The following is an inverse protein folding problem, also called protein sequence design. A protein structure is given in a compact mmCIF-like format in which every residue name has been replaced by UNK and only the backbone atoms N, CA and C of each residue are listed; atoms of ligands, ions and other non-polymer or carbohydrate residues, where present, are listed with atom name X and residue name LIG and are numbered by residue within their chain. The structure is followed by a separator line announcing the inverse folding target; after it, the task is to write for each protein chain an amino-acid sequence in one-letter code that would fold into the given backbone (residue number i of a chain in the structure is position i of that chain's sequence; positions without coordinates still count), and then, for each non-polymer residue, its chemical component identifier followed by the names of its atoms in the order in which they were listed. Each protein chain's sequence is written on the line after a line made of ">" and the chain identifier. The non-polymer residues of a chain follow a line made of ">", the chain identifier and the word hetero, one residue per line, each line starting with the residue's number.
data_IF_827365690119
#
_entry.id   IF_827365690119
#
_cell.length_a   1.000
_cell.length_b   1.000
_cell.length_c   1.000
_cell.angle_alpha   90.00
_cell.angle_beta   90.00
_cell.angle_gamma   90.00
#
_symmetry.space_group_name_H-M   'P 1'
#
loop_
_entity.id
_entity.type
_entity.pdbx_description
1 polymer ?
#
# COMPACT_ATOMS: atom_id res chain seq x y z
N UNK A 1 92.89 13.79 4.12
CA UNK A 1 93.66 13.44 5.04
C UNK A 1 92.78 12.05 5.83
N UNK A 2 93.84 11.33 6.19
CA UNK A 2 93.50 10.28 7.50
C UNK A 2 92.01 9.83 7.52
N UNK A 3 91.14 8.69 7.16
CA UNK A 3 91.62 7.20 7.70
C UNK A 3 91.72 7.15 9.11
N UNK A 4 90.80 6.68 9.59
CA UNK A 4 90.83 5.33 10.80
C UNK A 4 89.63 4.35 10.53
N UNK A 5 89.99 3.02 10.51
CA UNK A 5 88.78 1.99 10.82
C UNK A 5 89.49 1.38 11.70
N UNK A 6 88.39 0.78 12.66
CA UNK A 6 88.44 -0.24 12.95
C UNK A 6 87.48 -0.97 14.04
N UNK A 7 87.15 -2.05 14.62
CA UNK A 7 87.02 -3.13 13.96
C UNK A 7 85.34 -3.73 14.64
N UNK A 8 85.01 -5.19 13.65
CA UNK A 8 83.60 -5.98 14.15
C UNK A 8 83.91 -6.75 15.66
N UNK A 9 83.44 -6.88 16.15
CA UNK A 9 83.21 -8.85 17.13
C UNK A 9 81.92 -9.48 16.59
N UNK A 10 81.78 -10.51 15.66
CA UNK A 10 80.95 -11.50 15.76
C UNK A 10 81.29 -11.76 17.01
N UNK A 11 79.52 -12.39 17.65
CA UNK A 11 79.29 -13.28 18.39
C UNK A 11 77.34 -13.82 17.59
N UNK A 12 77.63 -14.90 17.82
CA UNK A 12 76.91 -16.35 17.38
C UNK A 12 76.23 -16.28 18.58
N UNK A 13 75.24 -16.90 18.76
CA UNK A 13 74.17 -17.71 19.27
C UNK A 13 72.66 -17.96 19.29
N UNK A 14 72.44 -19.17 18.98
CA UNK A 14 71.62 -19.71 18.57
C UNK A 14 70.08 -19.74 19.00
N UNK A 15 69.24 -20.28 18.36
CA UNK A 15 68.12 -20.88 18.51
C UNK A 15 67.10 -20.90 19.24
N UNK A 16 65.77 -20.26 19.36
CA UNK A 16 64.40 -21.09 19.51
C UNK A 16 63.42 -21.04 18.88
N UNK A 17 62.62 -21.38 18.00
CA UNK A 17 61.31 -22.03 17.26
C UNK A 17 60.37 -22.30 18.07
N UNK A 18 59.62 -20.96 18.34
CA UNK A 18 58.23 -21.01 18.96
C UNK A 18 57.18 -20.66 17.92
N UNK A 19 56.59 -21.49 17.57
CA UNK A 19 55.03 -21.38 16.79
C UNK A 19 54.01 -20.63 16.89
N UNK A 20 53.77 -19.34 16.69
CA UNK A 20 52.66 -18.81 16.64
C UNK A 20 52.27 -17.87 14.89
N UNK A 21 50.95 -19.09 15.05
CA UNK A 21 49.94 -18.35 14.08
C UNK A 21 49.41 -17.32 14.75
N UNK A 22 48.98 -16.61 14.24
CA UNK A 22 48.55 -14.82 14.91
C UNK A 22 48.05 -14.91 13.65
N UNK A 23 46.42 -14.60 13.83
CA UNK A 23 45.58 -14.68 12.59
C UNK A 23 45.71 -13.60 11.83
N UNK A 24 45.80 -13.35 10.95
CA UNK A 24 45.40 -12.57 9.62
C UNK A 24 43.83 -12.15 9.87
N UNK A 25 43.87 -11.21 10.45
CA UNK A 25 42.23 -10.13 10.59
C UNK A 25 42.55 -9.00 9.94
N UNK A 26 42.04 -9.73 8.70
CA UNK A 26 41.56 -9.19 7.37
C UNK A 26 40.04 -8.08 8.16
N UNK A 27 40.92 -6.93 8.34
CA UNK A 27 39.99 -6.07 8.40
C UNK A 27 39.48 -5.32 6.70
N UNK A 28 37.98 -6.25 6.36
CA UNK A 28 37.07 -5.69 5.63
C UNK A 28 36.28 -4.50 6.43
N UNK A 29 36.78 -3.21 5.57
CA UNK A 29 36.29 -1.99 6.08
C UNK A 29 35.26 -2.06 4.86
N UNK A 30 33.62 -1.85 5.28
CA UNK A 30 32.77 -0.85 4.82
C UNK A 30 31.81 -1.61 3.77
N UNK A 31 31.06 -3.11 4.15
CA UNK A 31 29.66 -3.37 3.74
C UNK A 31 29.01 -2.56 4.43
N UNK A 32 28.76 -1.34 3.31
CA UNK A 32 26.63 -1.01 3.81
C UNK A 32 26.04 -1.96 4.87
N UNK A 33 25.25 -1.75 5.37
CA UNK A 33 24.69 -2.60 5.96
C UNK A 33 23.81 -3.97 5.44
N UNK A 34 24.53 -5.41 5.43
CA UNK A 34 23.51 -6.20 5.37
C UNK A 34 22.22 -6.30 6.16
N UNK A 35 21.00 -6.37 5.82
CA UNK A 35 19.96 -6.61 6.55
C UNK A 35 20.27 -7.12 7.50
N UNK A 36 19.72 -7.24 8.44
CA UNK A 36 19.28 -8.84 9.60
C UNK A 36 19.31 -9.69 8.52
N UNK A 37 20.01 -11.06 8.52
CA UNK A 37 20.41 -11.84 7.60
C UNK A 37 19.45 -12.80 8.09
N UNK A 38 18.68 -12.88 9.20
CA UNK A 38 18.43 -14.45 10.28
C UNK A 38 16.51 -13.70 9.68
N UNK A 39 15.98 -12.71 8.79
CA UNK A 39 14.80 -12.80 8.84
C UNK A 39 14.34 -12.65 7.45
N UNK A 40 13.14 -13.60 7.81
CA UNK A 40 12.13 -13.51 5.72
C UNK A 40 12.19 -12.01 5.46
N UNK A 41 13.35 -11.45 4.24
CA UNK A 41 13.12 -10.27 3.49
C UNK A 41 12.05 -9.65 2.34
N UNK A 42 11.03 -9.21 2.58
CA UNK A 42 9.57 -9.19 2.31
C UNK A 42 9.64 -7.56 1.80
N UNK A 43 9.52 -7.51 0.12
CA UNK A 43 9.29 -6.06 -0.18
C UNK A 43 7.60 -6.04 -0.44
N UNK A 44 7.21 -5.27 -0.26
CA UNK A 44 5.92 -4.79 0.05
C UNK A 44 5.80 -3.15 -1.07
N UNK A 45 4.92 -3.50 -2.23
CA UNK A 45 4.46 -2.32 -2.85
C UNK A 45 4.18 -1.40 -2.44
N UNK A 46 3.18 -1.18 -1.76
CA UNK A 46 2.83 0.42 -0.88
C UNK A 46 1.81 -0.14 0.37
N UNK A 47 1.93 0.76 0.91
CA UNK A 47 1.29 0.51 2.58
C UNK A 47 0.31 -0.23 3.09
N UNK A 48 -1.10 -0.48 2.69
CA UNK A 48 -1.87 -1.85 2.94
C UNK A 48 -0.79 -3.11 2.51
N UNK A 49 0.21 -3.46 1.92
CA UNK A 49 0.67 -4.55 1.46
C UNK A 49 1.91 -4.41 2.60
N UNK A 50 2.54 -3.17 2.68
CA UNK A 50 3.44 -3.32 3.85
C UNK A 50 2.86 -3.85 5.35
N UNK A 51 1.80 -3.11 5.81
CA UNK A 51 0.66 -3.66 7.01
C UNK A 51 0.68 -5.07 6.94
N UNK A 52 0.34 -5.59 5.85
CA UNK A 52 -0.34 -7.11 5.74
C UNK A 52 1.24 -7.95 6.41
N UNK A 53 2.18 -7.41 5.96
CA UNK A 53 3.25 -8.13 5.77
C UNK A 53 3.97 -8.05 6.85
N UNK A 54 3.80 -6.94 7.79
CA UNK A 54 4.11 -6.64 9.06
C UNK A 54 3.52 -7.43 10.02
N UNK A 55 2.01 -7.11 9.96
CA UNK A 55 1.40 -7.96 11.11
C UNK A 55 1.39 -9.08 11.06
N UNK A 56 1.51 -9.96 9.85
CA UNK A 56 1.38 -11.23 9.87
C UNK A 56 2.81 -11.74 10.11
N UNK A 57 4.09 -10.79 9.49
CA UNK A 57 5.49 -11.92 9.85
C UNK A 57 5.80 -11.60 11.21
N UNK A 58 5.39 -10.48 11.94
CA UNK A 58 5.78 -10.01 13.38
C UNK A 58 7.17 -9.97 13.34
N UNK A 59 8.06 -10.36 13.73
CA UNK A 59 9.68 -10.72 14.45
C UNK A 59 10.27 -11.01 13.72
N UNK A 60 9.81 -12.55 12.46
CA UNK A 60 10.17 -13.26 11.88
C UNK A 60 10.44 -12.73 10.51
N UNK A 61 10.03 -11.49 10.23
CA UNK A 61 10.07 -10.32 8.48
C UNK A 61 10.69 -9.20 8.87
N UNK A 62 11.43 -8.70 7.83
CA UNK A 62 11.96 -7.14 7.28
C UNK A 62 11.56 -7.07 6.56
N UNK A 63 10.34 -5.80 6.40
CA UNK A 63 9.65 -5.67 5.22
C UNK A 63 10.38 -3.92 5.04
N UNK A 64 10.24 -3.86 3.67
CA UNK A 64 10.52 -2.94 3.26
C UNK A 64 9.34 -1.99 2.12
N UNK A 65 9.20 -0.98 2.09
CA UNK A 65 8.10 -0.31 1.17
C UNK A 65 8.46 0.01 0.20
N UNK A 66 7.77 -0.05 -1.09
CA UNK A 66 9.03 0.58 -2.33
C UNK A 66 8.44 1.61 -2.85
N UNK A 67 6.82 2.22 -1.95
CA UNK A 67 5.89 3.48 -1.68
C UNK A 67 6.34 4.19 -0.24
N UNK A 68 7.34 5.41 -0.36
CA UNK A 68 8.04 5.90 0.65
C UNK A 68 6.44 6.54 1.19
N UNK A 69 6.38 7.14 2.67
CA UNK A 69 5.82 7.95 3.56
C UNK A 69 5.69 9.41 2.82
N UNK A 70 3.83 9.65 2.62
CA UNK A 70 3.65 10.74 2.01
C UNK A 70 3.85 10.79 0.39
N UNK A 71 4.02 9.64 -0.10
CA UNK A 71 4.05 9.67 -1.72
C UNK A 71 3.23 8.83 -2.21
N UNK A 72 2.87 9.33 -3.46
CA UNK A 72 1.10 8.81 -4.02
C UNK A 72 1.64 7.88 -5.14
N UNK A 73 0.87 6.30 -4.84
CA UNK A 73 1.49 5.04 -4.92
C UNK A 73 0.92 5.03 -6.64
N UNK A 74 -0.29 5.10 -7.19
CA UNK A 74 -0.28 4.92 -8.66
C UNK A 74 0.48 5.40 -9.55
N UNK A 75 1.23 6.51 -9.63
CA UNK A 75 2.37 7.11 -10.76
C UNK A 75 3.69 6.93 -10.34
N UNK A 76 3.75 5.54 -9.38
CA UNK A 76 5.25 5.55 -8.86
C UNK A 76 5.92 5.30 -9.76
N UNK A 77 7.31 5.65 -9.81
CA UNK A 77 8.51 5.64 -11.02
C UNK A 77 9.78 4.93 -9.62
N UNK A 78 10.15 3.35 -9.93
CA UNK A 78 10.65 2.65 -9.50
C UNK A 78 12.14 2.93 -9.70
N UNK A 79 13.25 3.50 -8.45
CA UNK A 79 14.51 4.12 -8.54
C UNK A 79 15.49 2.52 -8.75
N UNK A 80 16.82 2.49 -9.27
CA UNK A 80 17.66 1.37 -9.30
C UNK A 80 17.80 1.00 -8.29
N UNK A 81 18.00 1.61 -7.18
CA UNK A 81 18.06 1.01 -5.60
C UNK A 81 16.78 0.04 -5.54
N UNK A 82 15.57 0.83 -5.41
CA UNK A 82 14.50 0.01 -5.07
C UNK A 82 14.27 -1.06 -5.74
N UNK A 83 14.61 -1.06 -7.23
CA UNK A 83 14.74 -2.58 -8.43
C UNK A 83 15.83 -3.72 -7.59
N UNK A 84 17.31 -2.85 -7.28
CA UNK A 84 18.05 -4.02 -6.56
C UNK A 84 17.25 -4.41 -5.45
N UNK A 85 16.86 -4.02 -4.12
CA UNK A 85 16.20 -4.47 -3.20
C UNK A 85 15.20 -5.31 -3.32
N UNK A 86 14.52 -4.76 -4.46
CA UNK A 86 13.34 -6.18 -4.94
C UNK A 86 13.89 -7.02 -5.30
N UNK A 87 15.37 -7.40 -6.36
CA UNK A 87 15.67 -8.61 -6.41
C UNK A 87 16.53 -9.70 -5.10
N UNK A 88 16.96 -8.41 -4.49
CA UNK A 88 17.43 -9.39 -3.47
C UNK A 88 16.58 -9.28 -2.04
N UNK A 89 15.24 -9.57 -2.14
CA UNK A 89 14.26 -9.86 -1.79
C UNK A 89 13.75 -11.36 -1.28
N UNK A 90 13.23 -11.88 -0.38
CA UNK A 90 12.78 -13.45 -0.67
C UNK A 90 11.31 -13.33 -1.23
N UNK A 91 10.77 -12.33 -0.34
CA UNK A 91 9.53 -12.28 -1.12
C UNK A 91 9.08 -10.60 -1.81
N UNK A 92 8.35 -10.83 -2.98
CA UNK A 92 7.54 -9.43 -3.34
C UNK A 92 6.12 -9.67 -2.92
N UNK A 93 5.13 -8.71 -2.39
CA UNK A 93 4.04 -8.47 -1.94
C UNK A 93 3.57 -7.57 -3.15
N UNK A 94 2.66 -7.59 -4.10
CA UNK A 94 2.14 -6.32 -4.76
C UNK A 94 0.63 -6.71 -4.66
N UNK A 95 -0.18 -5.57 -5.42
CA UNK A 95 -1.81 -5.58 -5.69
C UNK A 95 -1.37 -5.65 -7.26
N UNK A 96 -1.39 -6.22 -8.03
CA UNK A 96 -1.68 -5.71 -9.84
C UNK A 96 -2.00 -5.00 -10.08
N UNK A 97 -2.27 -3.44 -11.20
CA UNK A 97 -3.28 -3.16 -11.36
C UNK A 97 -3.20 -1.63 -10.99
N UNK A 98 -2.30 -1.58 -9.58
CA UNK A 98 -2.58 -0.46 -8.83
C UNK A 98 -1.10 0.68 -9.37
N UNK A 99 -0.02 -0.15 -9.72
CA UNK A 99 1.32 0.39 -9.83
C UNK A 99 1.88 -0.68 -10.91
N UNK A 100 1.75 0.04 -12.23
CA UNK A 100 2.50 -0.16 -13.55
C UNK A 100 4.05 -0.74 -13.62
N UNK A 101 4.34 0.19 -13.12
CA UNK A 101 6.01 0.05 -12.91
C UNK A 101 6.37 -1.03 -11.86
N UNK A 102 5.74 -0.99 -10.90
CA UNK A 102 6.25 -2.61 -9.86
C UNK A 102 5.47 -3.76 -10.35
N UNK A 103 4.84 -3.47 -11.04
CA UNK A 103 3.76 -4.77 -11.64
C UNK A 103 5.08 -5.68 -13.05
N UNK A 104 5.67 -4.43 -13.79
CA UNK A 104 6.66 -4.43 -14.29
C UNK A 104 7.74 -5.27 -14.33
N UNK A 105 8.39 -4.43 -12.74
CA UNK A 105 9.63 -4.69 -12.37
C UNK A 105 9.50 -6.41 -11.35
N UNK A 106 8.34 -6.24 -11.34
CA UNK A 106 7.75 -7.56 -10.36
C UNK A 106 7.77 -9.48 -11.29
N UNK A 107 7.40 -8.59 -12.37
CA UNK A 107 7.20 -9.25 -13.18
C UNK A 107 8.56 -10.20 -14.47
N UNK A 108 9.28 -9.27 -14.25
CA UNK A 108 10.91 -9.12 -14.77
C UNK A 108 12.13 -9.87 -13.59
N UNK A 109 11.83 -9.97 -12.50
CA UNK A 109 12.41 -9.96 -11.61
C UNK A 109 12.49 -11.91 -11.40
N UNK A 110 13.67 -12.20 -10.12
CA UNK A 110 13.67 -13.19 -10.14
C UNK A 110 13.51 -13.86 -8.45
N UNK A 111 12.98 -13.15 -7.78
CA UNK A 111 12.47 -13.05 -6.46
C UNK A 111 11.60 -14.52 -6.29
N UNK A 112 12.18 -15.35 -5.70
CA UNK A 112 11.44 -16.34 -5.06
C UNK A 112 9.73 -16.84 -5.01
N UNK A 113 9.28 -15.66 -3.98
CA UNK A 113 8.29 -15.74 -3.90
C UNK A 113 7.64 -14.29 -4.12
N UNK A 114 6.74 -14.66 -5.88
CA UNK A 114 5.64 -13.25 -5.89
C UNK A 114 4.22 -13.50 -5.26
N UNK A 115 3.66 -12.55 -4.38
CA UNK A 115 2.66 -12.67 -3.96
C UNK A 115 1.45 -11.65 -4.50
N UNK A 116 0.77 -11.50 -5.35
CA UNK A 116 0.03 -11.04 -5.69
C UNK A 116 -1.36 -11.06 -5.13
N UNK A 117 -1.70 -9.89 -4.85
CA UNK A 117 -3.03 -9.67 -3.95
C UNK A 117 -4.38 -9.98 -4.64
N UNK A 118 -3.98 -8.91 -5.79
CA UNK A 118 -5.10 -9.28 -6.76
C UNK A 118 -5.75 -10.52 -7.01
N UNK A 119 -4.83 -11.53 -6.90
CA UNK A 119 -5.62 -13.10 -6.57
C UNK A 119 -5.88 -13.75 -5.63
N UNK A 120 -6.07 -13.55 -4.90
CA UNK A 120 -6.71 -13.70 -3.49
C UNK A 120 -7.56 -13.20 -3.00
N UNK A 121 -8.68 -12.26 -3.59
CA UNK A 121 -9.76 -11.97 -3.64
C UNK A 121 -10.21 -11.87 -4.96
N UNK A 122 -11.53 -11.74 -5.22
CA UNK A 122 -12.35 -10.83 -5.95
C UNK A 122 -11.93 -9.77 -6.91
N UNK A 123 -11.67 -9.35 -7.76
CA UNK A 123 -12.03 -8.10 -8.72
C UNK A 123 -13.06 -7.15 -8.72
N UNK A 124 -13.70 -6.50 -8.35
CA UNK A 124 -15.18 -5.60 -9.01
C UNK A 124 -14.50 -4.82 -9.97
N UNK A 125 -15.73 -4.22 -10.85
CA UNK A 125 -15.45 -3.13 -11.58
C UNK A 125 -16.31 -2.06 -10.76
N UNK A 126 -15.61 -0.78 -10.25
CA UNK A 126 -16.45 0.55 -10.03
C UNK A 126 -16.37 1.54 -10.69
N UNK A 127 -16.43 1.12 -12.11
CA UNK A 127 -16.06 2.46 -12.64
C UNK A 127 -17.38 3.40 -12.81
N UNK A 128 -17.75 4.42 -12.43
CA UNK A 128 -18.78 5.30 -12.69
C UNK A 128 -19.69 5.09 -14.19
N UNK A 129 -20.48 4.51 -14.15
CA UNK A 129 -21.60 4.19 -15.68
C UNK A 129 -21.66 5.62 -16.28
N UNK A 130 -21.47 6.75 -15.37
CA UNK A 130 -21.87 7.52 -16.01
C UNK A 130 -21.21 8.60 -17.49
N UNK A 131 -20.72 8.28 -18.05
CA UNK A 131 -19.92 8.31 -19.30
C UNK A 131 -20.33 8.10 -20.30
N UNK A 132 -21.46 7.84 -20.84
CA UNK A 132 -22.09 8.00 -22.73
C UNK A 132 -23.78 7.89 -22.13
N UNK A 133 -24.13 9.06 -22.27
CA UNK A 133 -25.33 9.01 -23.04
C UNK A 133 -25.78 10.31 -23.80
N UNK A 134 -24.88 9.44 -25.24
CA UNK A 134 -24.98 10.06 -26.36
C UNK A 134 -25.32 8.94 -27.32
N UNK A 135 -27.17 9.11 -27.71
CA UNK A 135 -27.64 7.96 -28.73
C UNK A 135 -27.38 7.91 -29.72
N UNK A 136 -26.60 6.73 -30.17
CA UNK A 136 -26.65 6.33 -31.11
C UNK A 136 -27.08 4.71 -31.54
N UNK A 137 -28.26 4.57 -31.39
CA UNK A 137 -28.77 2.80 -32.14
C UNK A 137 -27.77 2.27 -33.15
N UNK A 138 -26.99 2.05 -33.09
CA UNK A 138 -26.23 1.00 -33.96
C UNK A 138 -25.54 -0.60 -33.29
N UNK A 139 -26.50 -1.71 -33.82
CA UNK A 139 -26.46 -3.01 -33.57
C UNK A 139 -24.66 -3.78 -34.25
N UNK A 140 -24.18 -3.52 -33.99
CA UNK A 140 -22.90 -4.27 -33.83
C UNK A 140 -22.24 -4.63 -32.74
N UNK A 141 -22.53 -6.43 -32.20
CA UNK A 141 -21.71 -6.62 -31.09
C UNK A 141 -20.54 -6.59 -31.46
N UNK A 142 -19.73 -5.73 -30.44
CA UNK A 142 -18.28 -5.99 -30.46
C UNK A 142 -18.28 -5.71 -28.77
N UNK A 143 -17.34 -6.64 -28.26
CA UNK A 143 -17.23 -6.80 -26.53
C UNK A 143 -16.50 -5.61 -27.24
N UNK A 144 -16.76 -4.48 -26.33
CA UNK A 144 -15.67 -3.86 -26.15
C UNK A 144 -15.03 -4.12 -24.87
N UNK A 145 -13.90 -5.32 -24.45
CA UNK A 145 -12.84 -4.90 -23.38
C UNK A 145 -12.59 -3.67 -23.11
N UNK A 146 -13.08 -3.28 -21.94
CA UNK A 146 -12.60 -1.59 -21.54
C UNK A 146 -11.46 -1.93 -21.49
N UNK A 147 -10.88 -1.09 -21.61
CA UNK A 147 -9.11 -0.34 -21.15
C UNK A 147 -9.24 0.09 -19.80
N UNK A 148 -9.83 0.63 -18.93
CA UNK A 148 -10.15 0.64 -17.55
C UNK A 148 -9.75 -0.66 -16.76
N UNK A 149 -8.80 -1.39 -15.92
CA UNK A 149 -8.82 -2.16 -15.07
C UNK A 149 -9.61 -2.38 -14.28
N UNK A 150 -9.53 -3.41 -13.45
CA UNK A 150 -10.47 -3.60 -12.39
C UNK A 150 -9.98 -2.50 -11.33
N UNK A 151 -11.05 -2.45 -10.73
CA UNK A 151 -10.56 -1.47 -8.98
C UNK A 151 -9.67 -2.16 -8.24
N UNK A 152 -8.57 -1.64 -7.88
CA UNK A 152 -7.38 -2.44 -7.19
C UNK A 152 -7.90 -2.16 -5.59
N UNK A 153 -9.03 -1.56 -5.16
CA UNK A 153 -8.81 -0.62 -3.79
C UNK A 153 -9.31 -1.64 -3.04
N UNK A 154 -9.33 -3.34 -3.10
CA UNK A 154 -10.01 -4.12 -1.83
C UNK A 154 -9.69 -3.92 -0.49
N UNK A 155 -8.25 -3.18 -0.24
CA UNK A 155 -8.22 -3.50 1.27
C UNK A 155 -9.01 -2.07 2.32
N UNK A 156 -10.18 -1.56 1.01
CA UNK A 156 -11.43 -0.43 1.69
C UNK A 156 -12.17 -1.11 2.11
N UNK A 157 -12.23 -2.73 1.94
CA UNK A 157 -13.66 -3.70 2.22
C UNK A 157 -12.89 -4.65 3.27
N UNK A 158 -13.04 -4.59 4.93
CA UNK A 158 -12.09 -5.06 5.69
C UNK A 158 -12.40 -6.73 5.44
N UNK A 159 -13.41 -7.29 4.71
CA UNK A 159 -13.73 -8.66 4.17
C UNK A 159 -12.75 -9.21 3.18
N UNK A 160 -12.95 -8.13 2.09
CA UNK A 160 -11.92 -8.81 1.16
C UNK A 160 -10.56 -8.76 1.42
N UNK A 161 -10.13 -7.29 2.48
CA UNK A 161 -8.79 -7.17 2.85
C UNK A 161 -8.35 -8.39 3.86
N UNK A 162 -9.49 -9.11 4.45
CA UNK A 162 -9.31 -10.27 5.29
C UNK A 162 -9.12 -11.39 4.65
N UNK A 163 -9.55 -11.76 3.57
CA UNK A 163 -9.49 -13.16 2.15
C UNK A 163 -7.54 -12.44 1.74
N UNK A 164 -7.70 -11.45 1.45
CA UNK A 164 -6.01 -11.05 1.09
C UNK A 164 -5.33 -11.64 2.52
N UNK A 165 -4.98 -11.26 3.44
CA UNK A 165 -4.32 -11.55 5.15
C UNK A 165 -4.32 -13.26 5.31
N UNK A 166 -5.42 -13.84 4.71
CA UNK A 166 -5.74 -15.69 4.99
C UNK A 166 -4.41 -15.82 3.93
N UNK A 167 -4.09 -15.02 2.35
CA UNK A 167 -3.45 -15.45 1.48
C UNK A 167 -2.32 -15.05 1.20
N UNK A 168 -1.57 -14.27 1.81
CA UNK A 168 -0.71 -13.84 2.44
C UNK A 168 0.07 -14.57 3.66
N UNK A 169 -0.79 -14.87 4.53
CA UNK A 169 -0.48 -15.82 5.67
C UNK A 169 0.27 -16.74 4.94
N UNK A 170 -0.79 -17.96 4.16
CA UNK A 170 -0.94 -19.09 3.77
C UNK A 170 0.59 -18.92 2.80
N UNK A 171 1.14 -17.54 2.14
CA UNK A 171 1.67 -18.01 1.34
C UNK A 171 3.43 -17.98 1.87
N UNK A 172 3.38 -17.20 3.19
CA UNK A 172 4.56 -16.67 4.27
C UNK A 172 4.66 -18.31 4.54
N UNK A 173 3.88 -19.14 5.26
CA UNK A 173 3.88 -20.25 5.87
C UNK A 173 4.81 -21.03 5.09
N UNK A 174 4.46 -20.89 3.91
CA UNK A 174 5.37 -22.25 2.67
C UNK A 174 6.61 -21.41 2.19
N UNK A 175 6.86 -20.32 2.28
CA UNK A 175 8.36 -19.48 1.82
C UNK A 175 8.40 -19.73 3.32
N UNK A 176 8.33 -19.60 3.99
CA UNK A 176 9.46 -19.70 5.75
C UNK A 176 8.63 -20.86 6.37
N UNK A 177 8.48 -21.98 5.98
CA UNK A 177 8.15 -23.28 6.95
C UNK A 177 8.78 -23.27 8.46
N UNK A 178 9.79 -22.81 8.94
CA UNK A 178 10.49 -23.13 9.95
C UNK A 178 9.97 -21.69 11.36
N UNK A 179 8.85 -20.51 10.79
CA UNK A 179 7.92 -19.50 11.30
C UNK A 179 6.27 -19.80 11.21
N UNK A 180 5.74 -20.88 10.30
CA UNK A 180 4.87 -21.20 9.78
C UNK A 180 3.14 -20.88 10.96
N UNK A 181 4.13 -21.67 12.17
CA UNK A 181 2.88 -21.53 13.05
C UNK A 181 2.38 -19.86 13.91
N UNK A 182 3.55 -19.10 13.62
CA UNK A 182 3.52 -17.64 14.24
C UNK A 182 2.57 -16.97 13.07
N UNK A 183 3.43 -17.22 12.12
CA UNK A 183 2.42 -16.50 10.66
C UNK A 183 0.68 -16.89 10.88
N UNK A 184 0.52 -18.48 11.14
CA UNK A 184 -0.97 -18.33 10.82
C UNK A 184 -1.79 -18.01 11.74
N UNK A 185 -0.98 -18.14 13.50
CA UNK A 185 -1.37 -17.03 14.93
C UNK A 185 -2.02 -16.19 14.29
N UNK A 186 -0.81 -15.02 13.55
CA UNK A 186 -0.87 -13.91 13.75
C UNK A 186 -1.64 -13.13 12.43
N UNK A 187 -1.82 -14.21 11.45
CA UNK A 187 -2.95 -14.08 10.05
C UNK A 187 -4.50 -14.21 10.67
N UNK A 188 -4.74 -15.28 12.12
CA UNK A 188 -5.87 -15.28 12.50
C UNK A 188 -6.36 -14.48 13.31
N UNK A 189 -5.23 -13.56 14.05
CA UNK A 189 -5.48 -12.39 14.96
C UNK A 189 -5.95 -11.13 14.11
N UNK A 190 -5.13 -10.94 13.13
CA UNK A 190 -5.75 -9.73 12.02
C UNK A 190 -7.00 -10.19 11.28
N UNK A 191 -7.11 -10.94 10.69
CA UNK A 191 -8.75 -11.48 9.98
C UNK A 191 -9.34 -11.11 11.31
N UNK A 192 -9.10 -11.85 12.89
CA UNK A 192 -10.41 -11.12 13.69
C UNK A 192 -10.83 -10.03 14.09
N UNK A 193 -9.54 -9.24 13.93
CA UNK A 193 -9.60 -7.60 14.19
C UNK A 193 -10.51 -6.93 12.35
N UNK A 194 -10.15 -7.44 11.17
CA UNK A 194 -11.35 -7.25 10.33
C UNK A 194 -12.16 -7.77 10.30
N UNK A 195 -12.68 -8.47 10.72
CA UNK A 195 -14.27 -8.29 11.15
C UNK A 195 -14.72 -8.23 11.99
N UNK A 196 -14.10 -7.30 13.23
CA UNK A 196 -14.25 -6.27 14.27
C UNK A 196 -14.71 -4.99 13.80
N UNK A 197 -13.89 -5.07 12.86
CA UNK A 197 -13.64 -3.62 12.05
C UNK A 197 -15.02 -3.78 10.99
N UNK A 198 -15.06 -4.47 10.25
CA UNK A 198 -16.28 -4.60 9.02
C UNK A 198 -17.78 -4.96 10.59
N UNK A 199 -18.06 -5.32 11.47
CA UNK A 199 -18.88 -5.42 12.80
C UNK A 199 -19.46 -3.45 12.96
N UNK A 200 -18.27 -3.07 13.14
CA UNK A 200 -17.87 -1.69 13.60
C UNK A 200 -19.00 -0.56 12.40
N UNK A 201 -18.24 -0.95 10.77
CA UNK A 201 -19.38 -0.29 9.96
C UNK A 201 -20.09 -0.67 9.75
N UNK A 202 -20.30 -1.81 9.79
CA UNK A 202 -21.71 -2.25 9.54
C UNK A 202 -22.93 -1.42 10.60
N UNK A 203 -22.43 -1.53 11.82
CA UNK A 203 -23.39 -1.12 13.07
C UNK A 203 -23.49 0.67 12.70
N UNK A 204 -21.91 0.87 12.30
CA UNK A 204 -21.84 2.65 12.68
C UNK A 204 -22.79 3.57 11.74
N UNK A 205 -22.91 2.59 10.76
CA UNK A 205 -23.55 2.92 9.07
C UNK A 205 -25.49 2.87 8.84
N UNK A 206 -25.69 2.46 9.96
CA UNK A 206 -26.50 2.20 9.99
C UNK A 206 -27.92 3.55 10.51
N UNK A 207 -29.02 3.32 10.09
CA UNK A 207 -29.92 5.11 9.92
C UNK A 207 -29.35 5.76 10.05
N UNK A 208 -28.68 6.06 8.77
CA UNK A 208 -27.91 7.16 7.39
C UNK A 208 -29.43 7.67 6.90
N UNK A 209 -29.18 9.16 6.92
CA UNK A 209 -30.09 9.79 6.41
C UNK A 209 -30.13 9.88 4.66
N UNK A 210 -28.89 9.62 4.33
CA UNK A 210 -28.31 9.72 2.83
C UNK A 210 -27.65 8.39 2.37
N UNK A 211 -27.30 7.89 1.22
CA UNK A 211 -26.52 6.78 1.42
C UNK A 211 -25.00 6.96 0.21
N UNK A 212 -25.34 8.55 -0.53
CA UNK A 212 -24.53 9.01 -1.39
C UNK A 212 -23.45 9.98 -0.76
N UNK A 213 -22.05 10.06 -0.64
CA UNK A 213 -20.56 11.00 -0.73
C UNK A 213 -20.38 10.69 -1.49
N UNK A 214 -19.51 12.23 -1.54
CA UNK A 214 -18.38 12.39 -2.60
C UNK A 214 -16.91 12.73 -2.25
N UNK A 215 -16.40 11.86 -3.08
CA UNK A 215 -14.85 11.92 -3.18
C UNK A 215 -14.25 12.07 -3.83
N UNK A 216 -12.93 12.46 -4.11
CA UNK A 216 -11.63 12.92 -5.16
C UNK A 216 -11.64 11.94 -6.19
N UNK A 217 -11.08 10.70 -5.61
CA UNK A 217 -10.83 9.69 -6.54
C UNK A 217 -11.93 8.64 -6.61
N UNK A 218 -11.91 7.85 -7.23
CA UNK A 218 -12.67 6.53 -7.18
C UNK A 218 -12.06 5.31 -6.20
N UNK A 219 -11.97 5.64 -4.93
CA UNK A 219 -10.77 4.51 -4.27
C UNK A 219 -12.09 3.62 -3.35
N UNK A 220 -13.33 4.35 -3.13
CA UNK A 220 -13.80 3.30 -1.92
C UNK A 220 -15.24 2.99 -2.86
N UNK A 221 -15.04 2.11 -3.77
CA UNK A 221 -15.96 1.65 -4.60
C UNK A 221 -16.53 -0.22 -3.72
N UNK A 222 -15.32 -0.81 -3.35
CA UNK A 222 -15.63 -1.83 -2.18
C UNK A 222 -16.50 -1.58 -0.99
N UNK A 223 -16.07 -0.68 -0.29
CA UNK A 223 -16.60 -0.11 1.02
C UNK A 223 -17.89 0.53 0.77
N UNK A 224 -18.20 1.20 -0.52
CA UNK A 224 -19.84 1.45 -0.75
C UNK A 224 -20.29 0.47 -1.01
N UNK A 225 -20.27 -0.59 -1.68
CA UNK A 225 -20.78 -1.94 -2.08
C UNK A 225 -21.06 -2.64 -0.93
N UNK A 226 -20.23 -3.06 0.41
CA UNK A 226 -20.22 -3.39 1.12
C UNK A 226 -21.05 -3.13 2.02
N UNK A 227 -21.65 -1.78 2.31
CA UNK A 227 -21.92 -1.14 3.37
C UNK A 227 -23.13 -0.34 2.78
N UNK A 228 -23.65 -1.16 1.40
CA UNK A 228 -25.06 -0.22 0.79
C UNK A 228 -24.77 1.09 0.56
N UNK A 229 -23.50 1.82 -0.15
CA UNK A 229 -23.13 3.04 -0.48
C UNK A 229 -23.16 3.13 -1.44
N UNK A 230 -23.26 5.31 -2.05
CA UNK A 230 -22.87 5.14 -3.45
C UNK A 230 -21.97 6.26 -3.57
N UNK A 231 -20.66 5.70 -3.89
CA UNK A 231 -19.56 6.51 -4.52
C UNK A 231 -20.20 7.61 -5.34
N UNK A 232 -19.84 8.97 -5.23
CA UNK A 232 -19.79 10.05 -6.33
C UNK A 232 -18.24 10.37 -6.50
N UNK A 233 -17.54 9.87 -7.45
CA UNK A 233 -15.91 10.63 -7.68
C UNK A 233 -16.04 11.88 -8.15
N UNK A 234 -15.22 12.56 -7.73
CA UNK A 234 -14.60 13.82 -8.56
C UNK A 234 -13.89 13.56 -10.21
N UNK A 235 -12.78 12.69 -9.55
CA UNK A 235 -12.19 11.49 -10.22
C UNK A 235 -12.60 10.57 -10.63
N UNK A 236 -11.67 9.56 -11.38
CA UNK A 236 -11.80 8.24 -11.68
C UNK A 236 -10.91 7.24 -11.02
N UNK A 237 -10.74 6.14 -11.21
CA UNK A 237 -9.48 5.47 -10.41
C UNK A 237 -8.15 6.09 -9.71
N UNK A 238 -7.84 7.01 -11.57
CA UNK A 238 -6.38 8.10 -10.40
C UNK A 238 -6.85 9.30 -10.06
N UNK A 239 -6.30 9.26 -8.88
CA UNK A 239 -6.41 10.44 -8.64
C UNK A 239 -5.34 11.69 -9.26
N UNK A 240 -4.78 11.87 -9.92
CA UNK A 240 -4.46 12.86 -10.57
C UNK A 240 -4.76 13.23 -11.86
N UNK A 241 -6.23 12.70 -11.86
CA UNK A 241 -6.72 12.98 -13.26
C UNK A 241 -8.29 13.94 -12.73
N UNK A 242 -7.72 15.27 -13.94
CA UNK A 242 -8.82 16.08 -13.60
C UNK A 242 -10.33 15.72 -14.32
N UNK A 243 -11.00 16.38 -13.35
CA UNK A 243 -12.58 16.20 -13.84
C UNK A 243 -13.06 17.03 -14.76
N UNK A 244 -13.89 16.83 -15.69
CA UNK A 244 -14.55 17.59 -16.69
C UNK A 244 -15.59 18.29 -16.05
N UNK A 245 -15.33 19.57 -16.50
CA UNK A 245 -16.50 20.57 -16.16
C UNK A 245 -17.89 19.89 -16.42
N UNK A 246 -18.59 19.14 -17.02
CA UNK A 246 -19.82 18.49 -16.82
C UNK A 246 -20.23 17.84 -15.64
N UNK A 247 -18.95 16.76 -15.43
CA UNK A 247 -18.67 16.04 -14.30
C UNK A 247 -19.11 17.05 -12.52
N UNK A 248 -18.61 18.10 -12.74
CA UNK A 248 -18.20 19.13 -11.44
C UNK A 248 -19.62 19.38 -11.22
N UNK A 249 -20.71 19.46 -12.66
CA UNK A 249 -21.88 20.21 -12.56
C UNK A 249 -22.91 19.20 -12.31
N UNK A 250 -22.79 18.23 -12.91
CA UNK A 250 -23.60 16.76 -12.56
C UNK A 250 -23.60 16.49 -10.87
N UNK A 251 -22.37 16.40 -10.18
CA UNK A 251 -22.08 16.07 -8.45
C UNK A 251 -22.81 17.15 -7.82
N UNK A 252 -22.78 18.67 -8.61
CA UNK A 252 -23.35 19.60 -7.90
C UNK A 252 -25.46 19.30 -7.62
N UNK A 253 -25.59 18.45 -8.79
CA UNK A 253 -27.33 18.49 -9.24
C UNK A 253 -27.61 16.90 -7.85
N UNK A 254 -26.24 15.86 -8.20
CA UNK A 254 -26.14 14.62 -6.99
C UNK A 254 -26.54 15.54 -5.30
N UNK A 255 -25.47 16.47 -5.11
CA UNK A 255 -25.47 16.68 -4.02
C UNK A 255 -26.98 17.55 -3.46
N UNK A 256 -27.63 18.42 -4.28
CA UNK A 256 -28.19 19.10 -3.90
C UNK A 256 -29.67 17.86 -3.82
N UNK A 257 -29.79 16.84 -5.02
CA UNK A 257 -31.16 15.63 -4.61
C UNK A 257 -30.95 15.03 -4.11
N UNK A 258 -29.38 14.61 -3.65
CA UNK A 258 -29.69 13.09 -2.39
C UNK A 258 -29.41 13.57 -0.89
N UNK A 259 -28.89 15.38 -0.61
CA UNK A 259 -28.55 15.86 0.78
C UNK A 259 -27.84 15.44 1.38
N UNK A 260 -26.61 15.39 -0.23
CA UNK A 260 -25.02 15.42 0.80
C UNK A 260 -24.75 16.74 1.39
N UNK A 261 -23.65 16.75 2.25
CA UNK A 261 -23.27 17.54 3.11
C UNK A 261 -22.05 17.69 2.88
N UNK A 262 -21.11 17.10 2.65
CA UNK A 262 -19.76 17.28 2.72
C UNK A 262 -18.89 16.31 1.40
N UNK A 263 -18.31 16.82 0.98
CA UNK A 263 -16.89 16.68 -0.25
C UNK A 263 -15.81 16.01 0.72
N UNK A 264 -15.34 14.77 0.87
CA UNK A 264 -14.59 14.49 1.43
C UNK A 264 -12.85 14.68 0.18
N UNK A 265 -11.52 14.78 0.62
CA UNK A 265 -10.27 14.83 0.04
C UNK A 265 -9.49 13.43 1.32
N UNK A 266 -8.53 13.61 0.44
CA UNK A 266 -7.67 12.71 0.56
C UNK A 266 -6.49 13.18 1.37
N UNK A 267 -5.40 12.92 1.43
CA UNK A 267 -4.37 13.11 2.44
C UNK A 267 -3.01 13.04 1.25
N UNK A 268 -2.94 12.59 0.72
CA UNK A 268 -1.89 12.29 -0.40
C UNK A 268 -1.78 13.23 -1.68
N UNK A 269 -2.86 13.74 -2.05
CA UNK A 269 -3.00 14.38 -3.14
C UNK A 269 -3.72 15.71 -2.85
N UNK A 270 -3.71 16.87 -3.98
CA UNK A 270 -4.41 18.46 -3.51
C UNK A 270 -5.63 18.27 -3.24
N UNK A 271 -6.20 18.91 -1.84
CA UNK A 271 -7.68 18.95 -1.41
C UNK A 271 -8.27 20.63 -2.64
N UNK A 272 -7.75 20.70 -3.27
CA UNK A 272 -8.26 21.86 -4.04
C UNK A 272 -9.67 21.67 -5.32
N UNK A 273 -9.45 20.89 -5.54
CA UNK A 273 -10.78 20.72 -6.13
C UNK A 273 -11.63 20.30 -5.60
N UNK A 274 -11.66 19.40 -4.21
CA UNK A 274 -13.02 18.98 -3.22
C UNK A 274 -13.48 20.33 -3.34
N UNK A 275 -12.54 21.27 -1.86
CA UNK A 275 -12.55 22.43 -2.00
C UNK A 275 -13.74 23.67 -2.74
N UNK A 276 -13.10 23.63 -3.83
CA UNK A 276 -13.88 24.43 -5.08
C UNK A 276 -14.87 24.01 -4.96
N UNK A 277 -14.91 22.18 -5.15
CA UNK A 277 -16.72 21.59 -5.66
C UNK A 277 -17.65 22.27 -4.71
N UNK A 278 -17.51 22.32 -2.83
CA UNK A 278 -17.56 22.51 -1.85
C UNK A 278 -17.90 23.65 -1.76
N UNK A 279 -17.16 24.63 -2.00
CA UNK A 279 -17.30 26.08 -2.02
C UNK A 279 -18.48 26.79 -3.09
N UNK A 280 -18.92 25.81 -4.21
CA UNK A 280 -19.15 26.58 -5.60
C UNK A 280 -20.98 25.73 -5.13
N UNK A 281 -20.43 24.64 -4.33
CA UNK A 281 -22.16 23.79 -4.12
C UNK A 281 -23.04 24.01 -2.57
N UNK A 282 -21.94 25.03 -1.88
CA UNK A 282 -22.05 25.30 -0.36
C UNK A 282 -21.88 24.25 0.71
N UNK A 283 -21.15 22.86 0.15
CA UNK A 283 -20.96 22.13 0.88
C UNK A 283 -19.84 22.46 1.82
N UNK A 284 -19.95 21.19 3.05
CA UNK A 284 -18.24 21.20 4.26
C UNK A 284 -17.30 20.49 2.79
N UNK A 285 -15.93 20.18 3.58
CA UNK A 285 -15.05 19.09 3.39
C UNK A 285 -14.86 18.84 4.64
N UNK A 286 -14.48 17.41 4.33
CA UNK A 286 -14.01 16.49 5.54
C UNK A 286 -12.83 15.56 4.88
N UNK A 287 -12.02 15.12 5.46
CA UNK A 287 -10.93 13.83 5.10
C UNK A 287 -11.57 12.28 5.36
N UNK A 288 -11.76 12.03 3.97
CA UNK A 288 -12.01 10.26 3.94
C UNK A 288 -10.35 9.83 3.19
N UNK A 289 -9.66 9.28 4.00
CA UNK A 289 -8.28 8.62 4.01
C UNK A 289 -8.20 7.33 3.01
N UNK A 290 -7.71 7.03 1.71
CA UNK A 290 -8.11 5.84 1.15
C UNK A 290 -6.90 4.71 1.70
N UNK A 291 -6.28 5.25 2.81
CA UNK A 291 -4.87 4.43 3.02
C UNK A 291 -3.91 3.97 2.11
N UNK A 292 -3.78 4.19 1.26
CA UNK A 292 -2.65 4.43 0.12
C UNK A 292 -1.03 4.42 0.97
N UNK A 293 -0.77 5.57 2.00
CA UNK A 293 -0.19 5.62 2.91
C UNK A 293 0.08 6.09 4.04
N UNK A 294 0.16 6.42 5.11
CA UNK A 294 0.47 6.96 6.27
C UNK A 294 1.20 8.17 6.71
N UNK A 295 0.97 9.49 6.84
CA UNK A 295 1.51 10.66 7.04
C UNK A 295 0.79 11.08 8.43
N UNK A 296 1.84 12.53 8.70
CA UNK A 296 1.20 13.26 9.77
C UNK A 296 -0.03 13.87 9.22
N UNK A 297 -0.80 13.92 8.00
CA UNK A 297 -1.97 14.40 8.15
C UNK A 297 -2.96 13.18 7.99
N UNK A 298 -2.81 12.28 8.18
CA UNK A 298 -3.55 11.48 8.53
C UNK A 298 -3.91 11.32 9.83
N UNK A 299 -5.27 10.57 10.13
CA UNK A 299 -5.95 10.73 11.57
C UNK A 299 -6.18 9.33 12.10
N UNK A 300 -4.65 8.79 12.12
CA UNK A 300 -4.29 7.76 12.65
C UNK A 300 -2.98 7.08 12.79
N UNK A 301 -2.22 6.43 13.02
CA UNK A 301 -0.57 5.63 13.18
C UNK A 301 -0.84 4.83 12.56
N UNK A 302 -1.95 3.60 12.19
CA UNK A 302 -2.00 2.65 11.58
C UNK A 302 -3.48 2.42 10.09
N UNK A 303 -3.87 1.28 10.09
CA UNK A 303 -5.02 0.97 9.56
C UNK A 303 -6.35 1.02 9.89
N UNK A 304 -5.89 0.45 10.92
CA UNK A 304 -7.00 0.32 11.70
C UNK A 304 -7.79 1.54 12.34
N UNK A 305 -6.79 2.57 13.12
CA UNK A 305 -7.03 4.12 13.60
C UNK A 305 -7.63 4.98 12.24
N UNK A 306 -6.69 4.89 11.15
CA UNK A 306 -7.39 5.49 10.12
C UNK A 306 -8.59 5.13 9.34
N UNK A 307 -9.10 3.99 9.23
CA UNK A 307 -10.31 3.36 9.43
C UNK A 307 -11.78 3.48 10.28
N UNK A 308 -11.37 3.39 11.30
CA UNK A 308 -12.04 4.08 12.56
C UNK A 308 -12.50 5.38 12.62
N UNK A 309 -11.33 6.33 11.93
CA UNK A 309 -11.68 7.65 11.63
C UNK A 309 -12.54 7.75 10.29
N UNK A 310 -12.02 7.52 9.64
CA UNK A 310 -12.79 6.95 8.34
C UNK A 310 -14.51 6.45 8.64
N UNK A 311 -14.92 5.94 9.44
CA UNK A 311 -16.15 5.52 9.95
C UNK A 311 -16.79 7.12 10.38
N UNK A 312 -16.16 7.69 11.51
CA UNK A 312 -16.73 8.65 12.06
C UNK A 312 -17.05 9.97 10.90
N UNK A 313 -16.13 10.13 10.11
CA UNK A 313 -16.53 11.00 9.24
C UNK A 313 -17.73 10.80 8.27
N UNK A 314 -17.43 9.51 7.85
CA UNK A 314 -18.95 9.00 6.69
C UNK A 314 -19.97 9.12 8.12
N UNK A 315 -20.18 8.44 9.03
CA UNK A 315 -21.16 8.85 9.65
C UNK A 315 -21.58 10.53 10.08
N UNK A 316 -20.75 10.89 10.52
CA UNK A 316 -21.10 12.28 10.54
C UNK A 316 -21.84 13.00 9.07
N UNK A 317 -20.91 12.45 7.65
CA UNK A 317 -21.48 13.47 6.59
C UNK A 317 -22.97 12.47 6.33
N UNK A 318 -22.85 11.43 6.16
CA UNK A 318 -24.39 10.60 6.03
C UNK A 318 -25.33 10.76 6.65
N UNK A 319 -25.19 11.45 8.20
CA UNK A 319 -26.41 11.76 9.41
C UNK A 319 -26.58 10.68 10.13
N UNK A 320 -26.12 9.12 10.20
CA UNK A 320 -26.12 8.30 10.60
C UNK A 320 -25.94 8.45 11.86
N UNK A 321 -26.70 7.72 13.13
CA UNK A 321 -26.97 7.37 14.72
C UNK A 321 -26.58 6.51 15.54
#
# INVERSE_FOLDING_TARGET
>A
MNVRRLPIPTAVVAAAAALGLGALSACSSGGAAAGDTDKFDVVASFYPMAFLAEQIGGEHVHVTSLTQPGQEPHDLELSTQQIVRLQESDAALHLKGLQPSVDEAIAQSEVGTKIDAATLTSLEDHEDEHGHEDGHEDEHGHEHEHEGGKDPHVWLDPVKYAEVAEGVGKAFEKADPDHAADYRKNTEALVGKLHDLDAAFETGLKNRKTDVFITTHSAFGYLAERYGLIEEAISGLSPESEPSGARVKELTRTAEADGVTTVFYETLVSDRTAKTLADDAGLKTDVLDPIEGITDGSRGDDYFQVMESNLKSLQTALGAK
#
